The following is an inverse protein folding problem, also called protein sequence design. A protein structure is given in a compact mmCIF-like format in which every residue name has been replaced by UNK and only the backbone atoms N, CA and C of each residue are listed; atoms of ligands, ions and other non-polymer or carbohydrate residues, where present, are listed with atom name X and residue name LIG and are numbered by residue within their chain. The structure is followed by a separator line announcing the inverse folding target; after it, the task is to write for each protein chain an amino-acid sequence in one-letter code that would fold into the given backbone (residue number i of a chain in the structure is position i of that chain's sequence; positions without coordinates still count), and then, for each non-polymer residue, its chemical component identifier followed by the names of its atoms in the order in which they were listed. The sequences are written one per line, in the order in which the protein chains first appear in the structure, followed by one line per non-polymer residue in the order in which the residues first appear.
data_IF_946513262696
#
_entry.id   IF_946513262696
#
_cell.length_a   1.000
_cell.length_b   1.000
_cell.length_c   1.000
_cell.angle_alpha   90.00
_cell.angle_beta   90.00
_cell.angle_gamma   90.00
#
_symmetry.space_group_name_H-M   'P 1'
#
loop_
_entity.id
_entity.type
_entity.pdbx_description
1 polymer ?
#
# COMPACT_ATOMS: atom_id res chain seq x y z
N UNK A 1 -12.76 9.51 5.22
CA UNK A 1 -11.83 8.47 5.00
C UNK A 1 -12.71 7.86 3.87
N UNK A 2 -12.15 7.53 2.95
CA UNK A 2 -13.13 6.98 2.03
C UNK A 2 -12.01 6.13 0.72
N UNK A 3 -11.25 6.23 1.59
CA UNK A 3 -9.83 4.82 0.62
C UNK A 3 -10.07 3.69 0.83
N UNK A 4 -9.90 2.66 0.50
CA UNK A 4 -9.80 1.10 0.63
C UNK A 4 -8.92 0.18 0.06
N UNK A 5 -8.57 -0.60 0.62
CA UNK A 5 -8.00 -1.68 0.31
C UNK A 5 -9.04 -2.62 -1.27
N UNK A 6 -7.54 -3.09 -1.92
CA UNK A 6 -8.55 -4.32 -2.70
C UNK A 6 -7.18 -5.14 -2.71
N UNK A 7 -7.77 -6.44 -2.73
CA UNK A 7 -7.37 -7.25 -2.63
C UNK A 7 -7.04 -8.32 -3.83
N UNK A 8 -6.10 -8.38 -4.82
CA UNK A 8 -6.03 -9.33 -6.01
C UNK A 8 -5.24 -10.81 -5.99
N UNK A 9 -5.80 -11.33 -6.28
CA UNK A 9 -4.99 -12.66 -7.00
C UNK A 9 -4.37 -12.57 -8.43
N UNK A 10 -2.73 -12.71 -8.71
CA UNK A 10 -2.05 -13.05 -9.31
C UNK A 10 -1.96 -14.24 -10.10
N UNK A 11 -1.67 -13.98 -11.56
CA UNK A 11 -2.10 -15.56 -11.92
C UNK A 11 -1.69 -16.50 -11.66
N UNK A 12 -0.36 -16.55 -10.86
CA UNK A 12 1.13 -17.65 -10.30
C UNK A 12 0.27 -17.70 -9.43
N UNK A 13 -1.01 -17.13 -8.60
CA UNK A 13 -2.07 -17.78 -7.54
C UNK A 13 -1.44 -17.14 -6.37
N UNK A 14 -0.15 -16.06 -6.41
CA UNK A 14 -0.04 -15.02 -5.53
C UNK A 14 -0.88 -13.84 -5.13
N UNK A 15 -1.04 -13.40 -3.91
CA UNK A 15 -2.02 -12.49 -3.60
C UNK A 15 -1.00 -10.77 -3.60
N UNK A 16 -1.69 -9.50 -3.84
CA UNK A 16 -1.74 -8.41 -3.38
C UNK A 16 -2.90 -7.65 -3.37
N UNK A 17 -2.38 -6.74 -2.26
CA UNK A 17 -3.39 -5.53 -1.75
C UNK A 17 -2.72 -4.40 -2.45
N UNK A 18 -3.99 -3.60 -2.61
CA UNK A 18 -3.18 -2.09 -3.36
C UNK A 18 -4.63 -1.06 -2.25
N UNK A 19 -3.94 -0.01 -1.65
CA UNK A 19 -4.40 1.11 -1.36
C UNK A 19 -4.64 2.04 -2.20
N UNK A 20 -6.05 2.32 -2.38
CA UNK A 20 -6.73 3.13 -3.01
C UNK A 20 -7.19 4.45 -2.14
N UNK A 21 -6.77 6.09 -2.62
CA UNK A 21 -7.54 6.91 -2.54
C UNK A 21 -8.85 7.23 -2.43
N UNK A 22 -9.97 8.08 -2.15
CA UNK A 22 -10.80 8.49 -2.57
C UNK A 22 -11.72 8.39 -3.72
N UNK A 23 -10.58 9.08 -4.67
CA UNK A 23 -10.62 9.41 -6.19
C UNK A 23 -9.86 7.68 -7.22
N UNK A 24 -10.44 6.60 -6.43
CA UNK A 24 -9.68 5.71 -7.08
C UNK A 24 -8.38 5.51 -7.33
N UNK A 25 -7.32 6.24 -6.86
CA UNK A 25 -5.60 6.28 -7.17
C UNK A 25 -5.02 5.61 -5.99
N UNK A 26 -4.27 4.37 -6.53
CA UNK A 26 -3.50 4.01 -6.09
C UNK A 26 -2.27 4.53 -5.27
N UNK A 27 -1.88 4.34 -3.95
CA UNK A 27 -1.28 4.99 -3.37
C UNK A 27 -0.55 4.38 -2.22
N UNK A 28 -0.35 3.02 -2.49
CA UNK A 28 0.28 2.23 -1.93
C UNK A 28 -0.04 0.81 -2.49
N UNK A 29 1.02 -0.05 -3.01
CA UNK A 29 1.11 -1.65 -3.16
C UNK A 29 1.92 -2.30 -2.36
N UNK A 30 1.02 -3.43 -2.32
CA UNK A 30 1.98 -4.49 -1.37
C UNK A 30 2.99 -5.48 -2.19
N UNK A 31 3.74 -6.01 -1.83
CA UNK A 31 4.18 -7.27 -2.33
C UNK A 31 3.38 -8.59 -2.64
N UNK A 32 4.09 -9.34 -3.24
CA UNK A 32 3.42 -10.56 -3.75
C UNK A 32 3.16 -11.54 -2.33
N UNK A 33 2.13 -11.69 -1.70
CA UNK A 33 2.26 -12.96 -0.72
C UNK A 33 1.95 -14.14 -1.34
N UNK A 34 2.02 -15.40 -1.00
CA UNK A 34 2.29 -16.63 -1.43
C UNK A 34 0.37 -17.08 -0.59
N UNK A 35 0.16 -16.65 0.35
CA UNK A 35 -1.20 -16.82 0.70
C UNK A 35 -1.93 -15.59 1.41
N UNK A 36 -3.36 -15.90 1.02
CA UNK A 36 -4.42 -14.41 1.54
C UNK A 36 -4.31 -14.28 2.81
N UNK A 37 -3.92 -15.31 3.61
CA UNK A 37 -3.98 -14.96 5.22
C UNK A 37 -2.46 -13.64 5.31
N UNK A 38 -1.37 -13.63 4.60
CA UNK A 38 -0.43 -13.19 4.23
C UNK A 38 -0.53 -11.68 3.93
N UNK A 39 -1.28 -11.55 3.03
CA UNK A 39 -2.00 -10.50 2.26
C UNK A 39 -2.92 -9.63 3.40
N UNK A 40 -3.77 -9.86 4.04
CA UNK A 40 -4.71 -9.88 4.83
C UNK A 40 -3.82 -9.13 6.45
N UNK A 41 -2.83 -9.55 6.92
CA UNK A 41 -1.62 -9.68 7.84
C UNK A 41 -1.16 -8.29 7.53
N UNK A 42 -0.84 -8.33 6.35
CA UNK A 42 0.11 -7.33 5.67
C UNK A 42 -1.27 -6.11 5.71
N UNK A 43 -1.96 -6.55 5.25
CA UNK A 43 -3.49 -4.60 5.37
C UNK A 43 -3.42 -4.33 6.58
N UNK A 44 -3.44 -5.35 8.09
CA UNK A 44 -3.60 -5.09 9.09
C UNK A 44 -2.53 -4.72 10.08
N UNK A 45 -1.27 -4.83 8.91
CA UNK A 45 0.05 -4.23 9.48
C UNK A 45 -0.03 -2.72 8.62
N UNK A 46 -0.09 -2.81 7.76
CA UNK A 46 -0.84 -1.19 6.91
C UNK A 46 -1.44 -0.51 8.03
N UNK A 47 -2.86 -0.88 8.41
CA UNK A 47 -3.51 -0.05 9.08
C UNK A 47 -2.86 0.62 10.47
N UNK A 48 -2.04 0.13 11.15
CA UNK A 48 -1.33 -0.40 12.11
C UNK A 48 -0.39 1.30 12.29
N UNK A 49 0.21 0.75 11.13
CA UNK A 49 1.74 1.66 11.11
C UNK A 49 1.83 2.68 9.90
N UNK A 50 0.46 2.79 9.49
CA UNK A 50 -0.09 4.16 8.05
C UNK A 50 0.49 5.13 8.75
N UNK A 51 -0.18 5.75 10.33
CA UNK A 51 -0.67 6.84 11.09
C UNK A 51 0.97 7.09 11.35
N UNK A 52 1.94 6.52 11.77
CA UNK A 52 3.20 6.43 11.90
C UNK A 52 3.97 7.08 11.03
N UNK A 53 4.79 8.14 11.29
CA UNK A 53 5.55 9.24 9.81
C UNK A 53 7.17 8.44 10.13
N UNK A 54 7.52 8.01 11.30
CA UNK A 54 9.04 6.65 11.45
C UNK A 54 9.08 5.38 10.54
N UNK A 55 8.02 4.85 9.99
CA UNK A 55 7.69 3.71 9.52
C UNK A 55 7.92 4.09 7.95
N UNK A 56 7.38 5.16 7.33
CA UNK A 56 7.80 5.52 6.00
C UNK A 56 9.70 6.26 5.94
N UNK A 57 9.98 4.81 5.02
CA UNK A 57 11.64 5.15 4.41
C UNK A 57 11.26 5.80 2.77
N UNK A 58 11.50 7.07 2.49
CA UNK A 58 11.75 7.60 1.43
C UNK A 58 12.68 7.55 0.75
N UNK A 59 12.38 7.27 -0.50
CA UNK A 59 13.41 6.70 -1.58
C UNK A 59 13.36 7.45 -2.72
N UNK A 60 14.92 7.37 -3.34
CA UNK A 60 14.52 7.83 -5.38
C UNK A 60 15.15 6.74 -6.10
N UNK A 61 13.99 6.26 -7.51
CA UNK A 61 14.63 5.86 -8.13
C UNK A 61 16.34 6.32 -8.70
N UNK A 62 16.62 5.38 -9.43
CA UNK A 62 18.06 6.28 -10.07
C UNK A 62 18.12 7.22 -11.58
N UNK A 63 16.53 6.87 -11.69
CA UNK A 63 16.18 8.71 -12.60
C UNK A 63 15.72 9.71 -11.76
N UNK A 64 15.81 9.57 -10.51
CA UNK A 64 15.54 10.96 -9.68
C UNK A 64 14.25 10.58 -9.56
N UNK A 65 13.26 9.75 -9.86
CA UNK A 65 12.00 10.14 -9.09
C UNK A 65 11.51 9.60 -7.35
N UNK A 66 11.08 10.26 -6.80
CA UNK A 66 10.86 10.08 -5.22
C UNK A 66 9.93 8.73 -4.91
N UNK A 67 9.98 8.01 -4.26
CA UNK A 67 8.99 6.73 -3.80
C UNK A 67 9.43 6.45 -2.48
N UNK A 68 7.85 5.95 -1.93
CA UNK A 68 8.26 5.87 -0.77
C UNK A 68 8.06 4.45 0.14
N UNK A 69 8.71 3.29 1.04
CA UNK A 69 8.35 2.51 1.39
C UNK A 69 7.76 2.12 2.83
N UNK A 70 6.20 1.45 2.97
CA UNK A 70 6.02 1.29 4.52
C UNK A 70 6.62 0.35 5.15
N UNK A 71 7.14 0.17 5.89
CA UNK A 71 7.55 -1.05 7.25
C UNK A 71 6.75 -0.65 8.59
N UNK A 72 6.93 -2.19 8.33
CA UNK A 72 6.49 -2.78 9.66
C UNK A 72 7.17 -2.61 11.32
N UNK A 73 6.52 -2.89 12.18
CA UNK A 73 7.46 -2.92 13.25
C UNK A 73 8.69 -3.54 13.36
N UNK A 74 8.72 -4.96 12.17
CA UNK A 74 9.77 -6.10 12.15
C UNK A 74 10.61 -5.56 11.37
N UNK A 75 10.46 -4.40 10.80
CA UNK A 75 11.40 -3.62 9.48
C UNK A 75 11.02 -4.27 8.31
N UNK A 76 10.07 -5.20 8.28
CA UNK A 76 9.76 -5.57 6.72
C UNK A 76 9.02 -4.58 5.83
N UNK A 77 8.84 -4.54 4.62
CA UNK A 77 8.29 -3.58 3.29
C UNK A 77 7.30 -4.51 3.77
N UNK A 78 5.78 -3.44 4.42
CA UNK A 78 4.82 -3.21 3.61
C UNK A 78 3.78 -3.49 2.49
N UNK A 79 4.06 -2.22 2.31
CA UNK A 79 3.50 -1.67 0.91
C UNK A 79 4.78 -0.52 0.42
N UNK A 80 4.30 -0.26 -0.75
CA UNK A 80 5.65 0.35 -1.32
C UNK A 80 4.62 1.34 -2.45
N UNK A 81 4.88 2.86 -2.72
CA UNK A 81 3.92 3.71 -3.12
C UNK A 81 4.61 3.51 -4.48
N UNK A 82 4.51 4.04 -5.62
CA UNK A 82 4.43 4.11 -7.32
C UNK A 82 5.94 5.15 -7.06
N UNK A 83 6.66 5.33 -8.10
CA UNK A 83 7.49 6.75 -7.90
C UNK A 83 6.69 7.87 -8.75
N UNK A 84 6.98 9.18 -7.72
CA UNK A 84 6.09 10.62 -8.04
C UNK A 84 7.06 11.31 -8.75
N UNK A 85 6.53 12.10 -9.15
CA UNK A 85 7.57 12.76 -10.34
C UNK A 85 8.09 14.48 -9.68
N UNK A 86 8.48 14.18 -7.86
CA UNK A 86 8.46 15.85 -7.27
C UNK A 86 8.75 14.88 -5.58
N UNK A 87 9.17 15.66 -4.88
CA UNK A 87 9.33 15.21 -3.46
C UNK A 87 7.75 15.11 -2.41
N UNK A 88 7.19 17.02 -3.50
CA UNK A 88 6.19 17.34 -2.78
C UNK A 88 4.85 16.55 -3.12
N UNK A 89 5.23 15.65 -4.49
CA UNK A 89 3.94 14.50 -5.14
C UNK A 89 4.32 13.40 -4.05
N UNK A 90 5.47 13.10 -3.38
CA UNK A 90 5.35 12.07 -2.54
C UNK A 90 5.09 12.35 -1.27
N UNK A 91 4.96 13.20 -0.54
CA UNK A 91 4.51 13.77 0.75
C UNK A 91 2.82 13.76 0.91
N UNK A 92 2.31 14.49 -0.54
CA UNK A 92 1.16 14.26 -0.46
C UNK A 92 0.48 12.47 -0.87
N UNK A 93 1.31 11.84 -1.23
CA UNK A 93 0.87 10.45 -1.89
C UNK A 93 0.94 9.71 0.02
N UNK A 94 2.40 10.28 0.86
CA UNK A 94 2.30 9.86 2.32
C UNK A 94 1.65 10.38 3.04
N UNK A 95 1.19 11.54 2.72
CA UNK A 95 -0.61 12.12 3.23
C UNK A 95 -1.82 11.34 3.21
N UNK A 96 -1.75 11.36 1.65
CA UNK A 96 -3.15 9.99 1.24
C UNK A 96 -3.24 8.89 2.25
N UNK A 97 -1.51 8.13 2.32
CA UNK A 97 -1.52 6.12 2.78
C UNK A 97 -1.98 7.04 4.47
N UNK A 98 -1.44 8.42 5.30
CA UNK A 98 -1.64 8.00 6.45
C UNK A 98 -3.08 8.20 6.96
N UNK A 99 -3.89 8.82 5.74
CA UNK A 99 -5.19 9.26 5.90
C UNK A 99 -6.10 7.91 5.68
N UNK A 100 -6.11 7.18 5.01
CA UNK A 100 -6.49 6.14 4.07
C UNK A 100 -6.18 5.15 4.73
N UNK A 101 -4.78 4.83 5.23
CA UNK A 101 -4.34 3.53 5.56
C UNK A 101 -5.35 2.94 6.76
N UNK A 102 -5.44 3.35 8.04
CA UNK A 102 -6.41 2.92 8.99
C UNK A 102 -7.94 2.53 8.13
N UNK A 103 -8.32 2.41 7.30
CA UNK A 103 -9.47 2.27 6.39
C UNK A 103 -9.58 0.61 6.78
N UNK A 104 -10.51 -0.08 6.99
CA UNK A 104 -10.98 -1.29 7.24
C UNK A 104 -11.90 -2.01 6.27
N UNK A 105 -12.15 -1.11 5.02
CA UNK A 105 -12.71 -1.49 3.94
C UNK A 105 -11.66 -2.10 2.87
N UNK A 106 -12.18 -3.44 2.91
CA UNK A 106 -11.20 -4.35 2.10
C UNK A 106 -12.46 -4.82 0.99
N UNK A 107 -12.22 -4.47 -0.38
CA UNK A 107 -12.71 -5.21 -1.50
C UNK A 107 -11.88 -6.25 -2.08
N UNK A 108 -12.26 -7.49 -1.59
CA UNK A 108 -11.88 -8.67 -2.56
C UNK A 108 -12.06 -8.97 -3.89
N UNK A 109 -10.99 -9.17 -4.66
CA UNK A 109 -10.93 -9.28 -6.51
C UNK A 109 -10.40 -10.53 -6.33
N UNK A 110 -10.54 -10.99 -5.59
CA UNK A 110 -9.75 -12.64 -5.74
C UNK A 110 -10.34 -13.85 -6.50
N UNK A 111 -11.60 -13.68 -6.50
CA UNK A 111 -12.69 -14.49 -7.19
C UNK A 111 -13.22 -13.63 -8.50
N UNK A 112 -12.85 -14.67 -9.73
CA UNK A 112 -13.72 -14.07 -11.11
C UNK A 112 -15.18 -13.21 -10.96
N UNK A 113 -15.54 -12.24 -11.32
CA UNK A 113 -16.79 -11.89 -11.16
C UNK A 113 -17.46 -12.78 -12.26
N UNK A 114 -18.71 -14.13 -11.96
CA UNK A 114 -19.05 -14.75 -12.67
C UNK A 114 -20.38 -14.03 -13.51
#
# INVERSE_FOLDING_TARGET
MSGWYEVSKSSNGQFRFVLKAANAETILTSELYSTRAGADGGIASVQVNSPLDERYEKKSTKDGHPYFNLKAANHQVIGSSESYSSDGACDKGIASVKTNGPTKTIKDKTLPVL
#
